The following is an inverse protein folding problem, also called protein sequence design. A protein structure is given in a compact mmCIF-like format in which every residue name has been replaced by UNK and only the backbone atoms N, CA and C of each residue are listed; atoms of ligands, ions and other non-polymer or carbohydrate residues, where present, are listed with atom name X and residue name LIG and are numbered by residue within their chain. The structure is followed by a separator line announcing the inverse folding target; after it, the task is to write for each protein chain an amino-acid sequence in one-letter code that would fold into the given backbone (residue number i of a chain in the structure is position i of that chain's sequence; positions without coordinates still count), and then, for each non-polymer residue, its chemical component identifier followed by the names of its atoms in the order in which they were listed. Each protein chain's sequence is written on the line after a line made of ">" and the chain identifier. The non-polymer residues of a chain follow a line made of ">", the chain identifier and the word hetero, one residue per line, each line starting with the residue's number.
data_IF_824583192352
#
_entry.id   IF_824583192352
#
_cell.length_a   1.000
_cell.length_b   1.000
_cell.length_c   1.000
_cell.angle_alpha   90.00
_cell.angle_beta   90.00
_cell.angle_gamma   90.00
#
_symmetry.space_group_name_H-M   'P 1'
#
loop_
_entity.id
_entity.type
_entity.pdbx_description
1 polymer ?
#
# COMPACT_ATOMS: atom_id res chain seq x y z
N UNK A 1 -17.50 -14.30 7.24
CA UNK A 1 -16.86 -13.96 7.52
C UNK A 1 -16.39 -14.05 6.77
N UNK A 2 -16.54 -14.07 7.14
CA UNK A 2 -16.49 -13.47 7.22
C UNK A 2 -15.20 -12.86 7.00
N UNK A 3 -15.35 -13.27 6.95
CA UNK A 3 -14.68 -13.06 6.85
C UNK A 3 -14.14 -12.34 5.57
N UNK A 4 -13.26 -11.35 4.96
CA UNK A 4 -12.72 -10.80 4.54
C UNK A 4 -11.98 -11.00 3.33
N UNK A 5 -12.08 -12.48 3.10
CA UNK A 5 -11.01 -13.11 2.83
C UNK A 5 -10.78 -13.51 1.21
N UNK A 6 -11.54 -13.11 0.25
CA UNK A 6 -11.50 -13.72 -1.04
C UNK A 6 -11.88 -12.03 -2.19
N UNK A 7 -10.46 -12.06 -2.40
CA UNK A 7 -10.33 -10.58 -3.18
C UNK A 7 -10.12 -10.83 -4.44
N UNK A 8 -10.55 -10.22 -5.54
CA UNK A 8 -9.63 -10.17 -6.83
C UNK A 8 -9.32 -9.13 -6.98
N UNK A 9 -7.94 -9.51 -7.34
CA UNK A 9 -6.67 -8.65 -8.05
C UNK A 9 -6.90 -7.59 -9.32
N UNK A 10 -7.28 -6.84 -9.04
CA UNK A 10 -7.44 -5.72 -10.58
C UNK A 10 -5.92 -5.60 -11.11
N UNK A 11 -4.69 -5.38 -10.25
CA UNK A 11 -3.38 -5.41 -10.89
C UNK A 11 -2.33 -5.34 -9.38
N UNK A 12 -1.10 -5.17 -10.35
CA UNK A 12 -0.09 -5.37 -9.35
C UNK A 12 0.61 -4.51 -9.86
N UNK A 13 1.32 -4.26 -8.53
CA UNK A 13 2.82 -3.06 -8.90
C UNK A 13 4.22 -3.66 -8.18
N UNK A 14 5.20 -4.14 -9.07
CA UNK A 14 6.59 -3.99 -8.82
C UNK A 14 7.24 -3.61 -8.21
N UNK A 15 7.90 -2.93 -6.78
CA UNK A 15 8.81 -1.45 -6.51
C UNK A 15 9.84 -2.64 -6.22
N UNK A 16 10.69 -1.66 -6.99
CA UNK A 16 12.16 -2.37 -6.60
C UNK A 16 13.18 -1.65 -6.25
N UNK A 17 13.77 -1.54 -5.02
CA UNK A 17 15.16 -0.87 -4.37
C UNK A 17 16.50 -1.72 -4.44
N UNK A 18 17.09 -1.77 -4.81
CA UNK A 18 18.04 -2.20 -4.95
C UNK A 18 17.71 -3.65 -5.25
N UNK A 19 18.08 -5.24 -4.15
CA UNK A 19 18.08 -6.34 -3.98
C UNK A 19 16.46 -6.57 -3.56
N UNK A 20 15.57 -5.40 -2.93
CA UNK A 20 14.64 -5.56 -2.33
C UNK A 20 13.38 -5.45 -3.35
N UNK A 21 12.66 -6.23 -3.27
CA UNK A 21 11.59 -6.12 -4.15
C UNK A 21 10.13 -6.17 -3.14
N UNK A 22 9.41 -5.33 -3.59
CA UNK A 22 8.33 -5.32 -3.11
C UNK A 22 7.21 -5.06 -3.52
N UNK A 23 5.47 -5.38 -3.27
CA UNK A 23 4.67 -5.76 -4.53
C UNK A 23 3.64 -5.62 -3.85
N UNK A 24 2.72 -4.46 -4.34
CA UNK A 24 1.36 -3.89 -3.98
C UNK A 24 0.11 -4.86 -5.25
N UNK A 25 -0.47 -4.87 -4.66
CA UNK A 25 -1.25 -5.68 -5.08
C UNK A 25 -3.06 -5.04 -4.62
N UNK A 26 -3.30 -4.16 -6.03
CA UNK A 26 -4.63 -3.47 -5.62
C UNK A 26 -5.93 -4.58 -6.00
N UNK A 27 -6.43 -4.61 -5.10
CA UNK A 27 -7.93 -5.76 -4.87
C UNK A 27 -9.07 -4.86 -4.63
N UNK A 28 -10.20 -5.73 -5.03
CA UNK A 28 -11.46 -5.03 -5.18
C UNK A 28 -12.39 -6.60 -4.29
N UNK A 29 -13.08 -6.04 -3.52
CA UNK A 29 -13.82 -6.49 -2.79
C UNK A 29 -15.16 -5.86 -2.80
N UNK A 30 -16.19 -6.52 -3.56
CA UNK A 30 -17.51 -5.67 -3.91
C UNK A 30 -17.22 -4.64 -4.69
N UNK A 31 -17.47 -3.36 -3.70
CA UNK A 31 -16.71 -1.92 -4.66
C UNK A 31 -16.21 -1.22 -3.51
N UNK A 32 -15.27 -2.42 -2.99
CA UNK A 32 -14.09 -1.57 -1.75
C UNK A 32 -12.84 -1.72 -2.50
N UNK A 33 -12.06 -1.02 -2.35
CA UNK A 33 -10.38 -0.97 -2.75
C UNK A 33 -10.00 -1.20 -1.86
N UNK A 34 -9.13 -2.13 -1.79
CA UNK A 34 -7.87 -2.29 -0.84
C UNK A 34 -6.75 -2.68 -1.62
N UNK A 35 -5.68 -2.39 -0.80
CA UNK A 35 -4.01 -2.91 -1.42
C UNK A 35 -3.48 -3.85 -0.31
N UNK A 36 -2.50 -4.60 -0.99
CA UNK A 36 -1.97 -5.97 -0.35
C UNK A 36 -0.52 -5.58 -0.59
N UNK A 37 0.30 -4.84 0.71
CA UNK A 37 1.62 -4.43 0.26
C UNK A 37 2.72 -5.27 1.01
N UNK A 38 3.47 -5.75 0.18
CA UNK A 38 4.85 -6.70 1.20
C UNK A 38 5.89 -7.48 0.29
N UNK A 39 6.03 -7.92 0.93
CA UNK A 39 7.45 -8.72 0.19
C UNK A 39 6.95 -10.19 -0.34
N UNK A 40 7.70 -10.72 -1.40
CA UNK A 40 6.52 -12.20 -1.69
C UNK A 40 7.47 -12.91 -0.88
N UNK A 41 8.18 -13.07 0.13
CA UNK A 41 8.93 -14.38 0.78
C UNK A 41 8.68 -13.77 1.91
N UNK A 42 7.95 -13.09 2.62
CA UNK A 42 7.49 -12.63 4.13
C UNK A 42 6.32 -13.01 4.41
N UNK A 43 6.04 -13.34 5.70
CA UNK A 43 4.95 -13.75 6.39
C UNK A 43 3.70 -13.18 6.59
N UNK A 44 3.79 -12.06 6.55
CA UNK A 44 3.45 -10.92 6.68
C UNK A 44 2.93 -9.44 6.01
N UNK A 45 1.78 -9.02 5.55
CA UNK A 45 1.72 -8.25 4.72
C UNK A 45 0.79 -6.91 5.28
N UNK A 46 0.57 -5.51 4.41
CA UNK A 46 -0.48 -4.84 5.69
C UNK A 46 -1.12 -4.66 4.23
N UNK A 47 -2.62 -5.26 4.77
CA UNK A 47 -3.70 -4.67 4.17
C UNK A 47 -3.80 -3.18 4.29
N UNK A 48 -4.27 -2.38 3.17
CA UNK A 48 -4.27 -0.94 3.29
C UNK A 48 -5.86 -0.73 2.56
N UNK A 49 -6.47 0.41 3.48
CA UNK A 49 -7.98 0.94 3.06
C UNK A 49 -7.24 2.08 2.54
N UNK A 50 -7.69 2.84 1.70
CA UNK A 50 -7.17 3.95 0.69
C UNK A 50 -7.99 4.92 0.85
N UNK A 51 -6.86 6.18 2.03
CA UNK A 51 -7.48 7.45 2.27
C UNK A 51 -7.57 8.52 1.30
N UNK A 52 -8.75 8.95 1.19
CA UNK A 52 -8.96 10.03 0.29
C UNK A 52 -8.94 11.45 0.92
N UNK A 53 -8.96 12.40 0.35
CA UNK A 53 -9.30 13.53 1.16
C UNK A 53 -8.10 14.11 1.59
N UNK A 54 -6.77 13.75 1.72
CA UNK A 54 -5.99 13.71 2.75
C UNK A 54 -4.77 14.89 2.34
N UNK A 55 -4.85 15.42 1.41
CA UNK A 55 -4.39 17.04 1.12
C UNK A 55 -3.09 17.29 0.69
N UNK A 56 -2.45 15.73 0.52
CA UNK A 56 -1.00 15.27 0.96
C UNK A 56 -0.74 16.04 -0.69
N UNK A 57 0.07 16.41 -1.24
CA UNK A 57 1.44 16.55 -2.26
C UNK A 57 2.71 16.84 -2.32
N UNK A 58 3.60 16.47 -3.20
CA UNK A 58 4.78 16.51 -3.10
C UNK A 58 5.53 15.48 -1.66
N UNK A 59 6.09 15.87 -1.05
CA UNK A 59 7.24 15.41 -0.44
C UNK A 59 6.20 15.61 1.23
N UNK A 60 6.20 14.24 1.47
CA UNK A 60 4.96 14.24 3.02
C UNK A 60 5.58 14.81 3.89
N UNK A 61 5.04 15.08 5.11
CA UNK A 61 5.85 16.07 6.30
C UNK A 61 5.83 14.32 7.07
N UNK A 62 7.20 14.83 8.28
CA UNK A 62 7.38 13.81 8.95
C UNK A 62 6.53 12.88 9.85
N UNK A 63 5.59 13.64 10.32
CA UNK A 63 4.30 13.46 11.26
C UNK A 63 2.70 13.91 10.38
N UNK A 64 2.16 12.83 10.20
CA UNK A 64 0.47 12.79 9.85
C UNK A 64 -0.66 12.95 11.11
N UNK A 65 -0.94 13.54 11.03
CA UNK A 65 -1.86 13.22 12.17
C UNK A 65 -3.47 12.42 11.24
N UNK A 66 -3.85 11.29 11.62
CA UNK A 66 -5.15 10.78 10.71
C UNK A 66 -5.83 10.00 11.73
N UNK A 67 -7.26 10.14 12.32
CA UNK A 67 -7.90 9.93 12.89
C UNK A 67 -7.73 9.29 14.44
N UNK A 68 -7.36 10.96 14.61
CA UNK A 68 -7.05 11.45 15.95
C UNK A 68 -5.92 10.59 16.05
N UNK A 69 -5.29 10.18 15.10
CA UNK A 69 -3.48 9.42 15.95
C UNK A 69 -2.38 9.90 15.19
N UNK A 70 -1.61 10.45 15.92
CA UNK A 70 -0.14 11.06 15.18
C UNK A 70 0.78 10.13 14.95
N UNK A 71 1.15 9.94 13.69
CA UNK A 71 1.72 8.67 12.95
C UNK A 71 3.42 9.57 12.36
N UNK A 72 4.34 9.00 13.08
CA UNK A 72 5.24 9.35 12.76
C UNK A 72 6.24 8.62 11.63
N UNK A 73 7.04 8.88 10.41
CA UNK A 73 8.02 8.68 9.89
C UNK A 73 8.66 7.23 10.15
N UNK A 74 8.68 6.03 9.47
CA UNK A 74 9.44 4.99 10.25
C UNK A 74 10.22 5.25 9.47
N UNK A 75 9.87 4.83 8.34
CA UNK A 75 10.81 4.68 6.92
C UNK A 75 10.39 5.01 5.63
N UNK A 76 11.52 5.42 4.31
CA UNK A 76 11.07 6.04 3.67
C UNK A 76 11.83 5.47 2.24
N UNK A 77 12.02 5.15 1.20
CA UNK A 77 12.89 4.62 -0.29
C UNK A 77 12.11 5.13 -1.07
N UNK A 78 12.98 4.92 -2.37
CA UNK A 78 12.74 5.16 -3.61
C UNK A 78 12.98 3.74 -4.63
N UNK A 79 11.86 3.71 -5.03
CA UNK A 79 12.00 2.14 -5.98
C UNK A 79 11.51 2.18 -7.58
N UNK A 80 11.93 1.40 -8.15
CA UNK A 80 11.25 1.39 -9.47
C UNK A 80 10.15 0.95 -10.01
N UNK A 81 9.45 0.98 -10.80
CA UNK A 81 8.19 -0.01 -10.77
C UNK A 81 7.69 -0.04 -12.12
N UNK A 82 7.23 -1.30 -11.81
CA UNK A 82 6.71 -1.72 -12.84
C UNK A 82 5.35 -2.19 -12.76
N UNK A 83 4.27 -2.37 -13.51
CA UNK A 83 3.19 -2.54 -12.91
C UNK A 83 2.23 -3.22 -14.58
N UNK A 84 1.08 -3.99 -13.33
CA UNK A 84 0.40 -5.34 -14.93
C UNK A 84 -0.82 -4.58 -14.11
N UNK A 85 -1.76 -4.67 -15.32
CA UNK A 85 -3.16 -4.46 -14.69
C UNK A 85 -3.55 -3.82 -14.21
N UNK A 86 -5.37 -3.13 -13.98
CA UNK A 86 -5.92 -1.74 -13.33
C UNK A 86 -5.10 -1.73 -11.94
N UNK A 87 -4.13 -1.08 -11.94
CA UNK A 87 -3.89 -0.78 -10.41
C UNK A 87 -4.20 0.96 -10.16
N UNK A 88 -4.65 1.44 -11.12
CA UNK A 88 -4.48 3.09 -10.48
C UNK A 88 -3.53 3.81 -10.32
N UNK A 89 -2.51 3.33 -10.55
CA UNK A 89 -1.05 4.13 -10.66
C UNK A 89 -0.54 5.04 -11.74
N UNK A 90 -0.03 6.22 -11.78
CA UNK A 90 0.30 7.05 -13.15
C UNK A 90 1.25 5.71 -13.42
N UNK A 91 1.51 6.17 -14.57
CA UNK A 91 2.74 5.36 -15.87
C UNK A 91 3.83 6.63 -15.51
N UNK A 92 4.46 6.45 -14.16
CA UNK A 92 5.76 6.76 -14.26
C UNK A 92 6.66 5.32 -13.60
N UNK A 93 8.12 5.41 -14.25
CA UNK A 93 9.32 4.34 -13.90
C UNK A 93 9.45 4.37 -12.04
N UNK A 94 9.06 4.93 -11.70
CA UNK A 94 10.14 5.28 -10.00
C UNK A 94 8.46 6.11 -9.67
N UNK A 95 8.62 5.42 -7.56
CA UNK A 95 7.84 6.04 -7.31
C UNK A 95 8.32 6.12 -5.64
N UNK A 96 8.55 7.27 -4.52
CA UNK A 96 8.92 7.12 -3.30
C UNK A 96 7.98 6.64 -2.43
N UNK A 97 8.09 5.78 -1.38
CA UNK A 97 7.55 5.24 -1.13
C UNK A 97 7.36 5.61 0.59
N UNK A 98 6.82 5.45 1.20
CA UNK A 98 6.85 5.65 3.09
C UNK A 98 6.28 5.37 4.24
N UNK A 99 6.40 4.59 5.12
CA UNK A 99 5.68 3.68 6.03
C UNK A 99 5.94 4.75 7.23
N UNK A 100 4.54 5.43 7.95
CA UNK A 100 4.59 5.81 8.96
C UNK A 100 3.90 4.56 10.30
N UNK A 101 4.14 5.32 11.38
CA UNK A 101 3.49 4.44 12.88
C UNK A 101 3.17 5.24 13.81
N UNK A 102 1.77 4.64 14.20
CA UNK A 102 1.14 5.32 15.70
C UNK A 102 1.44 4.38 16.49
N UNK A 103 1.81 3.41 16.41
CA UNK A 103 1.13 2.26 17.48
C UNK A 103 1.75 1.09 17.04
N UNK A 104 1.41 -0.16 17.40
CA UNK A 104 1.86 -1.49 17.02
C UNK A 104 1.26 -2.26 15.76
N UNK A 105 -0.33 -1.47 15.64
CA UNK A 105 -0.74 -1.88 14.74
C UNK A 105 -1.39 -0.80 13.61
N UNK A 106 -0.91 0.19 13.96
CA UNK A 106 -1.66 1.68 13.10
C UNK A 106 -0.17 2.16 12.30
N UNK A 107 -0.44 1.84 11.04
CA UNK A 107 0.74 2.43 10.04
C UNK A 107 -0.25 2.62 9.13
N UNK A 108 0.44 3.33 8.46
CA UNK A 108 0.20 4.44 6.87
C UNK A 108 0.74 3.72 6.16
N UNK A 109 0.49 3.75 4.68
CA UNK A 109 1.57 3.50 3.86
C UNK A 109 1.71 4.33 2.31
N UNK A 110 2.20 4.97 2.16
CA UNK A 110 2.51 6.58 1.17
C UNK A 110 2.87 5.88 0.09
N UNK A 111 2.57 6.04 -0.81
CA UNK A 111 3.37 6.24 -2.61
C UNK A 111 3.33 7.48 -3.29
N UNK A 112 4.66 8.42 -3.71
CA UNK A 112 4.28 9.46 -3.68
C UNK A 112 4.92 9.00 -5.15
N UNK A 113 4.20 9.21 -6.32
CA UNK A 113 4.15 9.26 -7.81
C UNK A 113 4.51 10.60 -8.31
N UNK A 114 5.46 11.54 -8.70
CA UNK A 114 5.77 12.61 -9.10
C UNK A 114 5.33 13.27 -7.66
N UNK A 115 4.54 14.47 -7.79
CA UNK A 115 3.90 15.12 -6.71
C UNK A 115 2.53 14.44 -6.57
N UNK A 116 2.08 13.47 -7.00
CA UNK A 116 0.96 12.75 -6.44
C UNK A 116 0.86 11.49 -5.13
N UNK A 117 0.17 11.63 -4.28
CA UNK A 117 0.58 11.23 -3.26
C UNK A 117 -1.06 10.14 -2.59
N UNK A 118 -0.54 8.34 -2.39
CA UNK A 118 -1.40 8.03 -2.18
C UNK A 118 -1.14 7.52 -1.02
N UNK A 119 -2.52 7.27 -0.23
CA UNK A 119 -2.24 6.82 0.97
C UNK A 119 -3.27 6.20 1.38
N UNK A 120 -2.75 4.52 2.40
CA UNK A 120 -3.20 4.24 2.97
C UNK A 120 -3.42 3.62 4.21
N UNK A 121 -4.51 3.04 5.11
CA UNK A 121 -4.31 3.27 6.32
C UNK A 121 -4.09 1.70 6.49
N UNK A 122 -3.34 1.21 6.77
CA UNK A 122 -3.16 -0.22 6.89
C UNK A 122 -3.11 -1.21 8.02
N UNK A 123 -2.97 -2.04 8.46
CA UNK A 123 -3.02 -3.15 9.12
C UNK A 123 -2.24 -4.31 8.96
N UNK A 124 -1.72 -4.90 9.69
CA UNK A 124 -0.61 -6.39 9.72
C UNK A 124 -1.53 -7.31 9.38
N UNK A 125 -1.37 -8.00 7.96
CA UNK A 125 -2.06 -9.18 8.27
C UNK A 125 -1.32 -10.54 8.27
N UNK A 126 -1.48 -11.41 8.16
CA UNK A 126 -0.48 -12.79 8.26
C UNK A 126 -0.57 -13.21 6.86
N UNK A 127 0.18 -13.78 5.55
CA UNK A 127 0.16 -14.16 4.41
C UNK A 127 -0.94 -15.71 4.57
N UNK A 128 -1.65 -15.94 5.64
CA UNK A 128 -2.10 -17.33 5.50
C UNK A 128 -3.64 -16.94 5.74
N UNK A 129 -3.63 -15.70 5.43
CA UNK A 129 -5.42 -14.80 6.33
C UNK A 129 -5.35 -14.32 4.83
N UNK A 130 -4.63 -14.61 3.63
CA UNK A 130 -5.23 -13.89 2.38
C UNK A 130 -5.13 -14.97 1.28
N UNK A 131 -6.46 -14.51 0.76
CA UNK A 131 -6.52 -15.42 -0.46
C UNK A 131 -6.59 -14.81 -1.67
N UNK A 132 -6.03 -15.02 -2.64
CA UNK A 132 -6.22 -14.53 -3.89
C UNK A 132 -6.70 -15.20 -4.79
N UNK A 133 -7.91 -14.67 -6.04
CA UNK A 133 -8.65 -15.47 -6.57
C UNK A 133 -7.55 -14.73 -7.79
N UNK A 134 -8.05 -15.68 -8.78
CA UNK A 134 -7.46 -16.28 -10.49
C UNK A 134 -7.61 -14.50 -10.68
N UNK A 135 -6.38 -14.31 -10.70
CA UNK A 135 -7.14 -12.47 -11.89
C UNK A 135 -7.48 -12.90 -13.51
N UNK A 136 -8.68 -12.50 -13.82
CA UNK A 136 -9.21 -12.68 -14.99
C UNK A 136 -9.39 -11.65 -15.99
#
# INVERSE_FOLDING_TARGET
>A
PERDGDYLVDGVINLREGAQVTVVAVMTDADRTRWLVGAPDQDRYLLCEPVRGHGLSGEPPRHILHADQDYALERRGQSSAAGVGMHGRPALPRVATYVYRAGPDQTLWLERWGDQVLMGAATSVSAHDVHFLPGS
#
